data_IF_186929347209
#
_entry.id   IF_186929347209
#
_cell.length_a   1.000
_cell.length_b   1.000
_cell.length_c   1.000
_cell.angle_alpha   90.00
_cell.angle_beta   90.00
_cell.angle_gamma   90.00
#
_symmetry.space_group_name_H-M   'P 1'
#
loop_
_entity.id
_entity.type
_entity.pdbx_description
1 polymer ?
#
# COMPACT_ATOMS: atom_id res chain seq x y z
N UNK A 1 4.14 -25.26 10.35
CA UNK A 1 4.56 -24.39 11.14
C UNK A 1 5.85 -24.64 11.69
N UNK A 2 7.24 -24.79 11.54
CA UNK A 2 8.37 -25.01 12.15
C UNK A 2 9.06 -23.96 11.72
N UNK A 3 8.78 -22.20 11.40
CA UNK A 3 9.46 -21.27 10.63
C UNK A 3 8.97 -20.18 12.08
N UNK A 4 9.82 -19.68 12.51
CA UNK A 4 10.35 -18.49 13.61
C UNK A 4 10.12 -18.36 14.64
N UNK A 5 11.58 -19.19 14.87
CA UNK A 5 12.09 -18.94 16.17
C UNK A 5 13.46 -18.07 16.29
N UNK A 6 13.79 -17.71 15.42
CA UNK A 6 14.78 -16.35 15.07
C UNK A 6 13.94 -15.33 15.21
N UNK A 7 13.16 -15.13 14.67
CA UNK A 7 12.50 -13.71 14.49
C UNK A 7 11.45 -13.40 15.90
N UNK A 8 10.85 -14.38 16.60
CA UNK A 8 9.95 -14.41 17.53
C UNK A 8 10.72 -15.09 19.19
N UNK A 9 11.39 -15.58 19.25
CA UNK A 9 11.63 -16.36 20.46
C UNK A 9 11.33 -17.28 20.86
N UNK A 10 11.53 -17.76 21.90
CA UNK A 10 10.49 -19.17 23.00
C UNK A 10 9.26 -18.54 23.22
N UNK A 11 8.06 -18.95 22.77
CA UNK A 11 7.05 -19.20 23.16
C UNK A 11 6.74 -19.80 24.97
N UNK A 12 7.88 -20.16 25.59
CA UNK A 12 7.93 -21.01 26.77
C UNK A 12 9.02 -20.77 28.34
N UNK A 13 9.37 -19.35 27.75
CA UNK A 13 10.34 -19.35 28.51
C UNK A 13 9.54 -18.45 30.01
N UNK A 14 8.98 -17.97 30.15
CA UNK A 14 8.40 -17.16 31.53
C UNK A 14 6.97 -16.11 30.64
N UNK A 15 6.31 -15.60 32.06
CA UNK A 15 4.83 -15.02 30.96
C UNK A 15 5.40 -13.65 30.57
N UNK A 16 6.31 -12.94 30.80
CA UNK A 16 7.14 -12.23 30.10
C UNK A 16 7.16 -12.36 28.60
N UNK A 17 8.13 -13.49 28.48
CA UNK A 17 8.79 -13.72 26.89
C UNK A 17 7.31 -14.15 26.02
N UNK A 18 6.23 -14.86 27.32
CA UNK A 18 5.28 -15.20 25.86
C UNK A 18 4.21 -13.60 25.53
N UNK A 19 3.94 -12.91 26.21
CA UNK A 19 3.40 -11.53 26.21
C UNK A 19 4.26 -11.16 25.12
N UNK A 20 5.71 -10.65 25.31
CA UNK A 20 6.58 -10.86 24.20
C UNK A 20 6.48 -10.93 23.10
N UNK A 21 6.24 -12.73 22.82
CA UNK A 21 5.79 -13.01 22.08
C UNK A 21 4.62 -13.18 21.02
N UNK A 22 3.64 -12.62 21.72
CA UNK A 22 1.96 -12.45 21.52
C UNK A 22 2.35 -11.22 20.39
N UNK A 23 3.16 -10.17 21.51
CA UNK A 23 2.95 -8.72 21.07
C UNK A 23 4.28 -8.63 19.56
N UNK A 24 5.07 -9.38 19.49
CA UNK A 24 5.57 -9.35 18.09
C UNK A 24 4.40 -10.50 17.10
N UNK A 25 4.04 -11.43 17.44
CA UNK A 25 3.07 -11.81 16.67
C UNK A 25 2.04 -11.30 15.60
N UNK A 26 1.56 -10.04 17.10
CA UNK A 26 0.93 -9.50 16.32
C UNK A 26 0.80 -8.40 14.88
N UNK A 27 2.45 -7.57 16.11
CA UNK A 27 2.80 -6.74 14.98
C UNK A 27 3.21 -6.72 13.26
N UNK A 28 3.91 -8.49 13.36
CA UNK A 28 4.07 -9.04 12.14
C UNK A 28 2.49 -9.38 11.50
N UNK A 29 1.51 -9.68 12.10
CA UNK A 29 0.21 -10.31 11.57
C UNK A 29 0.00 -8.73 10.58
N UNK A 30 -0.03 -7.72 11.75
CA UNK A 30 -0.69 -6.75 11.36
C UNK A 30 0.31 -6.36 9.60
N UNK A 31 1.39 -6.30 9.92
CA UNK A 31 2.34 -6.30 8.46
C UNK A 31 1.77 -7.15 7.74
N UNK A 32 1.83 -8.34 7.67
CA UNK A 32 1.18 -9.24 6.91
C UNK A 32 -0.59 -8.45 6.50
N UNK A 33 -1.30 -7.79 7.23
CA UNK A 33 -2.33 -7.31 7.07
C UNK A 33 -2.14 -6.33 5.75
N UNK A 34 -1.35 -5.63 6.01
CA UNK A 34 -0.97 -4.04 5.70
C UNK A 34 0.24 -4.33 3.82
N UNK A 35 0.78 -5.85 3.47
CA UNK A 35 1.08 -5.93 2.81
C UNK A 35 0.41 -6.81 2.04
N UNK A 36 -0.55 -6.38 2.06
CA UNK A 36 -1.92 -7.49 1.23
C UNK A 36 -1.82 -7.01 -0.43
N UNK A 37 -2.13 -5.80 -0.07
CA UNK A 37 -1.86 -4.94 -1.51
C UNK A 37 -1.05 -5.78 -2.30
N UNK A 38 0.46 -5.95 -2.39
CA UNK A 38 1.34 -6.45 -2.72
C UNK A 38 1.23 -7.87 -2.99
N UNK A 39 0.28 -8.50 -2.01
CA UNK A 39 0.35 -10.47 -2.63
C UNK A 39 -0.88 -9.88 -3.62
N UNK A 40 -1.46 -8.99 -3.45
CA UNK A 40 -3.03 -9.24 -4.81
C UNK A 40 -1.98 -9.15 -5.35
N UNK A 41 -1.41 -7.70 -5.56
CA UNK A 41 -0.76 -7.37 -7.41
C UNK A 41 -0.34 -8.60 -7.96
N UNK A 42 0.64 -9.33 -6.66
CA UNK A 42 1.40 -10.48 -7.51
C UNK A 42 0.38 -11.41 -7.80
N UNK A 43 -0.67 -12.13 -7.50
CA UNK A 43 -1.33 -12.80 -7.87
C UNK A 43 -2.28 -12.20 -9.15
N UNK A 44 -2.52 -11.09 -8.99
CA UNK A 44 -2.83 -10.45 -10.30
C UNK A 44 -2.70 -10.19 -11.52
N UNK A 45 -0.64 -9.99 -11.24
CA UNK A 45 0.33 -10.43 -12.19
C UNK A 45 0.34 -11.00 -13.22
N UNK A 46 0.05 -12.67 -12.76
CA UNK A 46 -0.34 -13.97 -13.00
C UNK A 46 -1.67 -13.98 -13.85
N UNK A 47 -2.79 -13.47 -13.32
CA UNK A 47 -4.21 -13.43 -14.07
C UNK A 47 -4.05 -12.52 -15.23
N UNK A 48 -3.47 -11.29 -14.84
CA UNK A 48 -3.36 -10.29 -16.17
C UNK A 48 -2.17 -9.98 -17.23
N UNK A 49 -1.34 -11.20 -16.84
CA UNK A 49 -0.18 -11.74 -17.57
C UNK A 49 0.84 -10.73 -17.05
N UNK A 50 0.89 -9.76 -17.79
CA UNK A 50 1.76 -8.06 -17.81
C UNK A 50 1.16 -7.40 -16.98
N UNK A 51 1.95 -6.41 -16.65
CA UNK A 51 1.76 -4.58 -15.84
C UNK A 51 0.57 -4.19 -17.19
N UNK A 52 1.22 -3.85 -18.11
CA UNK A 52 -0.17 -3.65 -19.43
C UNK A 52 -1.42 -4.10 -19.57
N UNK A 53 -1.73 -5.14 -18.73
CA UNK A 53 -2.87 -5.77 -19.14
C UNK A 53 -3.94 -4.79 -17.72
N UNK A 54 -3.35 -4.57 -17.08
CA UNK A 54 -4.18 -3.49 -15.78
C UNK A 54 -5.09 -2.33 -16.69
N UNK A 55 -4.15 -2.14 -17.55
CA UNK A 55 -4.87 -0.62 -18.77
C UNK A 55 -5.85 -1.41 -19.10
N UNK A 56 -5.49 -2.38 -20.35
CA UNK A 56 -6.95 -3.15 -20.92
C UNK A 56 -8.00 -3.31 -19.91
N UNK A 57 -7.70 -4.22 -18.98
CA UNK A 57 -8.79 -4.54 -17.82
C UNK A 57 -9.75 -3.13 -17.30
N UNK A 58 -8.93 -2.43 -16.98
CA UNK A 58 -9.73 -1.12 -16.20
C UNK A 58 -10.23 0.02 -16.87
N UNK A 59 -9.77 0.37 -18.38
CA UNK A 59 -10.39 0.90 -19.33
C UNK A 59 -11.08 0.16 -20.52
N UNK A 60 -11.36 -1.05 -20.37
CA UNK A 60 -12.07 -1.79 -21.22
C UNK A 60 -13.68 -1.59 -21.43
N UNK A 61 -14.26 -0.79 -20.82
CA UNK A 61 -15.74 -0.30 -20.77
C UNK A 61 -16.76 -1.87 -19.99
N UNK A 62 -15.87 -2.64 -19.80
CA UNK A 62 -16.96 -3.84 -19.14
C UNK A 62 -16.74 -4.08 -18.09
N UNK A 63 -14.81 -3.92 -17.24
CA UNK A 63 -15.15 -3.71 -16.15
C UNK A 63 -14.76 -2.90 -15.09
N UNK A 64 -15.02 -2.72 -13.67
CA UNK A 64 -15.04 -1.76 -13.08
C UNK A 64 -13.58 -1.93 -11.95
N UNK A 65 -12.80 -3.57 -12.26
CA UNK A 65 -12.09 -3.64 -10.94
C UNK A 65 -12.17 -5.31 -11.14
N UNK A 66 -11.26 -5.99 -9.84
CA UNK A 66 -11.31 -7.36 -9.48
C UNK A 66 -11.93 -7.67 -8.14
N UNK A 67 -12.00 -8.91 -7.62
CA UNK A 67 -12.62 -9.45 -6.39
C UNK A 67 -11.26 -10.83 -6.70
N UNK A 68 -10.23 -10.85 -5.53
CA UNK A 68 -9.62 -11.41 -4.92
C UNK A 68 -9.69 -12.29 -3.91
N UNK A 69 -9.75 -13.66 -3.75
CA UNK A 69 -10.10 -14.46 -2.81
C UNK A 69 -8.25 -15.37 -2.23
N UNK A 70 -7.88 -14.55 -1.64
CA UNK A 70 -6.31 -15.29 -1.38
C UNK A 70 -6.53 -16.19 -0.71
N UNK A 71 -7.54 -17.07 -0.13
CA UNK A 71 -7.54 -18.17 0.63
C UNK A 71 -7.72 -19.17 -0.21
N UNK A 72 -9.01 -18.95 -1.69
CA UNK A 72 -8.98 -19.69 -2.72
C UNK A 72 -8.37 -19.83 -4.11
N UNK A 73 -7.42 -18.60 -3.20
CA UNK A 73 -6.16 -17.78 -4.57
C UNK A 73 -7.23 -17.91 -6.53
N UNK A 74 -8.31 -17.24 -6.09
CA UNK A 74 -9.19 -17.05 -6.52
C UNK A 74 -9.92 -15.53 -7.35
N UNK A 75 -9.60 -15.63 -8.61
CA UNK A 75 -9.79 -13.95 -9.23
C UNK A 75 -10.94 -13.67 -10.37
N UNK A 76 -11.90 -12.72 -10.07
CA UNK A 76 -13.19 -13.13 -10.79
C UNK A 76 -12.81 -10.95 -11.11
N UNK A 77 -13.28 -10.95 -12.58
CA UNK A 77 -13.04 -9.36 -12.75
C UNK A 77 -14.52 -8.89 -12.67
N UNK A 78 -14.45 -7.74 -11.54
CA UNK A 78 -16.19 -7.14 -11.60
C UNK A 78 -16.75 -5.95 -12.71
N UNK A 79 -18.11 -6.75 -12.77
CA UNK A 79 -18.77 -5.60 -13.83
C UNK A 79 -18.84 -4.08 -13.55
N UNK A 80 -18.94 -3.21 -14.40
CA UNK A 80 -18.97 -1.72 -13.97
C UNK A 80 -20.41 -1.47 -13.15
N UNK A 81 -21.49 -2.27 -13.53
CA UNK A 81 -23.07 -2.51 -12.96
C UNK A 81 -22.82 -2.59 -11.77
N UNK A 82 -21.76 -3.25 -11.02
CA UNK A 82 -21.90 -3.26 -9.59
C UNK A 82 -21.04 -3.28 -9.15
N UNK A 83 -19.76 -2.32 -9.32
CA UNK A 83 -18.33 -2.37 -8.95
C UNK A 83 -17.91 -0.75 -8.93
N UNK A 84 -17.59 -0.57 -8.07
CA UNK A 84 -15.96 0.68 -7.59
C UNK A 84 -15.46 0.94 -8.99
N UNK A 85 -15.18 1.53 -9.76
CA UNK A 85 -14.30 1.38 -10.77
C UNK A 85 -12.39 1.33 -10.04
N UNK A 86 -11.76 1.18 -10.91
CA UNK A 86 -10.15 1.00 -10.23
C UNK A 86 -10.49 0.25 -8.82
N UNK A 87 -10.79 -0.72 -8.42
CA UNK A 87 -10.66 -1.47 -7.21
C UNK A 87 -10.27 -2.67 -7.40
N UNK A 88 -9.55 -3.28 -6.03
CA UNK A 88 -9.67 -4.89 -5.79
C UNK A 88 -10.14 -5.09 -4.45
N UNK A 89 -11.04 -5.55 -5.21
CA UNK A 89 -11.89 -6.18 -3.47
C UNK A 89 -11.13 -7.76 -2.94
N UNK A 90 -10.21 -7.38 -2.07
CA UNK A 90 -9.56 -8.51 -1.37
C UNK A 90 -10.40 -9.13 -0.42
N UNK A 91 -10.56 -10.67 -0.22
CA UNK A 91 -10.89 -11.44 0.89
C UNK A 91 -9.70 -12.21 1.65
N UNK A 92 -9.55 -12.45 2.72
CA UNK A 92 -8.58 -13.45 2.89
C UNK A 92 -8.98 -13.60 4.78
N UNK A 93 -9.54 -14.56 4.79
CA UNK A 93 -10.08 -15.27 6.34
C UNK A 93 -8.67 -15.30 7.44
N UNK A 94 -7.65 -16.05 6.63
CA UNK A 94 -6.36 -16.08 6.98
C UNK A 94 -5.95 -15.32 8.17
N UNK A 95 -6.10 -14.08 7.60
CA UNK A 95 -5.84 -12.85 8.27
C UNK A 95 -7.58 -11.67 8.73
N UNK A 96 -8.45 -13.05 8.77
CA UNK A 96 -9.69 -12.13 9.42
C UNK A 96 -9.89 -11.05 8.37
N UNK A 97 -9.36 -10.57 7.15
CA UNK A 97 -9.69 -9.58 6.14
C UNK A 97 -11.11 -9.98 5.40
N UNK A 98 -12.30 -9.88 5.14
CA UNK A 98 -13.83 -10.30 5.00
C UNK A 98 -14.17 -9.10 3.31
N UNK A 99 -13.74 -8.24 3.82
CA UNK A 99 -13.74 -7.56 2.33
C UNK A 99 -12.78 -6.04 2.80
N UNK A 100 -11.29 -5.81 2.17
CA UNK A 100 -10.41 -4.77 1.83
C UNK A 100 -10.59 -4.31 0.35
N UNK A 101 -10.61 -2.89 0.44
CA UNK A 101 -11.05 -2.02 -1.03
C UNK A 101 -9.34 -1.16 -0.72
N UNK A 102 -8.63 -1.58 -2.17
CA UNK A 102 -7.30 -1.58 -2.47
C UNK A 102 -7.63 -0.59 -3.89
N UNK A 103 -7.55 0.74 -4.28
CA UNK A 103 -7.87 1.63 -5.33
C UNK A 103 -6.54 1.18 -6.26
N UNK A 104 -6.85 0.95 -7.57
CA UNK A 104 -5.70 0.83 -8.66
C UNK A 104 -5.93 1.55 -9.61
N UNK A 105 -5.26 2.18 -10.59
CA UNK A 105 -5.00 3.05 -11.86
C UNK A 105 -3.85 2.86 -12.71
N UNK A 106 -3.45 3.13 -13.87
CA UNK A 106 -2.61 2.91 -14.70
C UNK A 106 -2.11 4.71 -15.32
N UNK A 107 -1.35 5.08 -14.46
CA UNK A 107 -1.31 6.76 -14.84
C UNK A 107 -0.48 6.73 -15.62
N UNK A 108 -0.20 7.87 -16.99
CA UNK A 108 1.13 8.19 -17.14
C UNK A 108 1.73 9.44 -16.85
N UNK A 109 3.38 9.23 -16.47
CA UNK A 109 3.97 10.30 -15.98
C UNK A 109 4.36 11.37 -15.87
N UNK A 110 3.93 12.54 -15.83
CA UNK A 110 3.95 14.14 -16.40
C UNK A 110 5.63 14.16 -15.49
N UNK A 111 6.45 14.08 -16.88
CA UNK A 111 8.44 14.56 -16.84
C UNK A 111 8.67 15.58 -17.04
N UNK A 112 7.10 16.79 -17.86
CA UNK A 112 7.29 17.79 -18.32
C UNK A 112 7.51 18.86 -16.88
N UNK A 113 6.99 18.44 -15.61
CA UNK A 113 6.67 19.14 -14.16
C UNK A 113 7.75 18.55 -13.60
N UNK A 114 8.13 19.58 -13.03
CA UNK A 114 9.59 19.04 -11.99
C UNK A 114 8.96 19.67 -10.52
N UNK A 115 8.47 19.10 -9.83
CA UNK A 115 8.63 19.12 -8.98
C UNK A 115 9.52 18.60 -8.02
N UNK A 116 10.37 19.49 -7.26
CA UNK A 116 11.79 19.32 -6.31
C UNK A 116 12.15 18.12 -6.20
N UNK A 117 10.88 16.90 -5.08
CA UNK A 117 10.92 15.68 -4.95
C UNK A 117 9.95 14.62 -5.22
N UNK A 118 8.58 15.43 -5.97
CA UNK A 118 7.55 14.52 -6.12
C UNK A 118 7.67 13.55 -7.82
N UNK A 119 5.97 12.83 -8.15
CA UNK A 119 5.69 12.16 -9.43
C UNK A 119 4.40 13.38 -9.76
N UNK A 120 4.04 13.32 -10.68
CA UNK A 120 2.96 13.47 -11.58
C UNK A 120 2.40 12.63 -12.34
N UNK A 121 1.48 12.33 -11.58
CA UNK A 121 0.92 11.25 -12.32
C UNK A 121 -0.47 11.75 -12.83
N UNK A 122 -1.18 11.09 -14.32
CA UNK A 122 -1.89 11.53 -14.89
C UNK A 122 -2.91 10.73 -15.51
N UNK A 123 -4.09 10.37 -15.73
CA UNK A 123 -4.82 9.16 -15.72
C UNK A 123 -5.92 9.80 -16.40
N UNK A 124 -6.82 9.26 -17.52
CA UNK A 124 -8.01 9.34 -18.56
C UNK A 124 -8.96 8.83 -17.10
N UNK A 125 -10.35 9.22 -17.27
CA UNK A 125 -10.70 8.64 -16.72
C UNK A 125 -11.51 7.11 -17.08
N UNK A 126 -12.04 6.27 -15.87
CA UNK A 126 -12.09 5.49 -16.33
C UNK A 126 -13.32 5.16 -16.72
N UNK A 127 -14.13 4.09 -18.47
CA UNK A 127 -15.46 4.67 -18.32
C UNK A 127 -16.90 4.16 -17.49
N UNK A 128 -16.58 3.97 -15.61
CA UNK A 128 -17.09 3.61 -14.97
C UNK A 128 -17.43 5.06 -14.40
N UNK A 129 -16.37 5.92 -14.13
CA UNK A 129 -16.39 7.21 -13.58
C UNK A 129 -17.31 8.43 -13.70
N UNK A 130 -18.18 8.80 -13.34
CA UNK A 130 -18.85 10.04 -13.44
C UNK A 130 -18.62 10.98 -12.92
N UNK A 131 -18.58 12.38 -13.04
CA UNK A 131 -18.45 13.40 -12.80
C UNK A 131 -19.80 14.35 -12.60
N UNK A 132 -20.59 14.09 -13.37
CA UNK A 132 -22.23 14.56 -13.62
C UNK A 132 -23.03 14.67 -12.67
N UNK A 133 -22.67 13.83 -11.88
CA UNK A 133 -23.47 13.63 -10.52
C UNK A 133 -23.35 14.62 -9.48
N UNK A 134 -24.02 14.90 -8.55
CA UNK A 134 -23.37 15.99 -7.28
C UNK A 134 -22.32 15.54 -6.54
N UNK A 135 -22.45 14.16 -6.06
CA UNK A 135 -20.88 13.61 -5.44
C UNK A 135 -20.48 13.01 -6.79
N UNK A 136 -19.16 13.35 -7.20
CA UNK A 136 -18.53 13.00 -8.34
C UNK A 136 -17.66 11.21 -8.03
N UNK A 137 -18.00 10.42 -8.77
CA UNK A 137 -17.91 9.07 -8.74
C UNK A 137 -16.67 8.72 -9.03
N UNK A 138 -15.21 9.20 -8.37
CA UNK A 138 -13.80 9.33 -9.00
C UNK A 138 -13.09 7.72 -8.25
N UNK A 139 -12.60 6.71 -8.53
CA UNK A 139 -11.56 6.31 -7.55
C UNK A 139 -10.13 6.63 -8.12
N UNK A 140 -9.68 7.59 -6.49
CA UNK A 140 -8.68 7.54 -6.45
C UNK A 140 -7.89 7.33 -5.25
N UNK A 141 -7.04 6.92 -5.33
CA UNK A 141 -5.93 6.56 -3.98
C UNK A 141 -5.44 7.89 -3.12
N UNK A 142 -6.06 7.66 -1.65
CA UNK A 142 -6.45 8.59 -0.89
C UNK A 142 -5.01 8.85 0.15
N UNK A 143 -4.09 8.14 -0.23
CA UNK A 143 -3.35 7.79 1.03
C UNK A 143 -1.66 7.60 0.56
N UNK A 144 -1.39 6.72 1.33
CA UNK A 144 0.36 5.86 0.50
C UNK A 144 -0.26 5.07 -0.64
N UNK A 145 1.00 5.35 -1.36
CA UNK A 145 0.92 4.51 -2.70
C UNK A 145 1.93 3.88 -3.12
N UNK A 146 1.58 2.60 -3.44
CA UNK A 146 3.05 2.21 -4.64
C UNK A 146 2.81 2.44 -5.42
N UNK A 147 3.75 2.88 -6.44
CA UNK A 147 4.15 3.50 -7.87
C UNK A 147 4.81 2.59 -8.38
N UNK A 148 4.72 1.55 -9.36
CA UNK A 148 5.40 0.43 -10.10
C UNK A 148 5.54 0.98 -11.39
N UNK A 149 6.59 1.26 -11.90
CA UNK A 149 6.97 1.67 -13.64
C UNK A 149 6.29 0.28 -14.11
N UNK A 150 5.62 0.59 -15.29
CA UNK A 150 5.44 -0.76 -16.49
C UNK A 150 5.99 -0.34 -17.69
N UNK A 151 6.74 -2.02 -17.39
CA UNK A 151 8.14 -2.35 -18.03
C UNK A 151 7.58 -3.45 -18.98
N UNK A 152 8.19 -3.23 -20.19
CA UNK A 152 7.45 -4.25 -21.06
C UNK A 152 8.26 -6.17 -20.82
N UNK A 153 9.14 -6.31 -20.01
CA UNK A 153 10.22 -7.22 -20.19
C UNK A 153 9.59 -7.55 -18.24
N UNK A 154 9.00 -7.03 -17.47
CA UNK A 154 8.82 -7.01 -16.26
C UNK A 154 7.47 -7.37 -16.15
N UNK A 155 7.03 -8.63 -15.49
CA UNK A 155 5.67 -9.62 -15.24
C UNK A 155 5.30 -9.03 -14.18
N UNK A 156 5.89 -8.97 -12.88
CA UNK A 156 5.62 -8.65 -11.47
C UNK A 156 5.91 -7.07 -10.80
N UNK A 157 4.83 -6.50 -10.10
CA UNK A 157 5.42 -5.36 -10.10
C UNK A 157 6.15 -5.24 -8.98
N UNK A 158 6.30 -6.45 -8.03
CA UNK A 158 7.44 -6.72 -6.68
C UNK A 158 8.67 -7.14 -7.30
N UNK A 159 9.02 -7.22 -8.99
CA UNK A 159 10.33 -7.18 -9.00
C UNK A 159 10.92 -6.15 -9.91
N UNK A 160 9.81 -5.60 -10.09
CA UNK A 160 10.22 -4.29 -11.22
C UNK A 160 10.79 -2.93 -9.91
N UNK A 161 10.95 -1.96 -10.89
CA UNK A 161 11.28 -0.33 -10.30
C UNK A 161 10.27 0.11 -9.57
N UNK A 162 9.72 -0.12 -8.15
CA UNK A 162 8.80 0.46 -7.44
C UNK A 162 9.15 1.30 -6.53
N UNK A 163 8.06 2.33 -6.04
CA UNK A 163 8.23 3.43 -5.08
C UNK A 163 7.21 3.68 -4.34
N UNK A 164 7.72 4.05 -3.26
CA UNK A 164 6.20 4.08 -1.94
C UNK A 164 6.34 6.20 -2.04
N UNK A 165 5.25 6.21 -2.27
CA UNK A 165 5.15 7.75 -1.86
C UNK A 165 3.45 8.09 -0.95
N UNK A 166 3.44 9.04 -0.92
CA UNK A 166 1.85 9.36 -0.59
C UNK A 166 1.35 10.85 -1.42
N UNK A 167 -0.20 10.12 -1.42
CA UNK A 167 -0.78 11.47 -2.18
C UNK A 167 -1.10 12.45 -1.58
N UNK A 168 -0.26 13.43 -2.19
CA UNK A 168 -0.28 15.51 -1.53
C UNK A 168 -1.37 16.23 -1.70
N UNK A 169 -1.22 15.58 -3.22
CA UNK A 169 -3.17 16.56 -3.84
C UNK A 169 -3.46 15.31 -4.89
N UNK A 170 -4.87 15.65 -5.25
CA UNK A 170 -5.44 15.01 -6.62
C UNK A 170 -5.86 16.28 -6.90
N UNK A 171 -6.23 16.53 -8.52
CA UNK A 171 -6.59 17.77 -8.99
C UNK A 171 -8.10 16.61 -9.66
N UNK A 172 -8.92 17.32 -9.65
CA UNK A 172 -10.01 16.89 -10.75
C UNK A 172 -10.01 17.57 -12.11
N UNK A 173 -10.71 16.83 -12.96
CA UNK A 173 -10.30 17.31 -14.42
C UNK A 173 -10.67 18.75 -14.54
N UNK A 174 -9.84 19.69 -15.87
CA UNK A 174 -9.84 20.92 -15.43
C UNK A 174 -9.48 21.65 -14.34
N UNK A 175 -9.03 20.98 -13.02
CA UNK A 175 -8.41 21.77 -12.17
C UNK A 175 -6.93 21.82 -12.25
N UNK A 176 -6.61 23.21 -11.53
CA UNK A 176 -5.11 23.62 -11.52
C UNK A 176 -4.55 23.80 -10.20
N UNK A 177 -3.33 23.54 -10.03
CA UNK A 177 -2.48 23.42 -8.79
C UNK A 177 -2.00 24.83 -9.05
N UNK A 178 -2.05 25.91 -8.06
CA UNK A 178 -1.26 27.15 -7.91
C UNK A 178 0.19 26.86 -8.26
N UNK A 179 0.25 26.20 -7.01
CA UNK A 179 1.57 25.82 -6.32
C UNK A 179 2.64 25.33 -7.34
N UNK A 180 2.20 24.29 -7.91
CA UNK A 180 3.06 23.53 -9.00
C UNK A 180 3.02 23.95 -10.03
N UNK A 181 1.19 24.75 -10.46
CA UNK A 181 1.90 24.91 -11.87
C UNK A 181 1.09 24.08 -13.00
N UNK A 182 0.90 22.74 -12.35
CA UNK A 182 0.24 21.53 -13.09
C UNK A 182 -1.26 21.79 -13.24
N UNK A 183 -1.72 21.73 -14.81
CA UNK A 183 -2.80 21.70 -14.75
C UNK A 183 -3.91 20.18 -15.11
N UNK A 184 -4.55 20.14 -14.87
CA UNK A 184 -5.14 18.66 -14.96
C UNK A 184 -5.89 18.94 -16.52
N UNK A 185 -5.98 17.95 -17.53
CA UNK A 185 -6.65 17.52 -18.66
C UNK A 185 -8.40 18.02 -18.18
N UNK A 186 -9.28 18.26 -18.74
CA UNK A 186 -10.78 17.85 -19.16
C UNK A 186 -11.31 16.81 -19.00
N UNK A 187 -10.73 15.69 -18.96
CA UNK A 187 -10.56 14.32 -19.11
C UNK A 187 -10.16 13.53 -18.43
N UNK A 188 -8.87 14.20 -17.49
CA UNK A 188 -8.07 13.56 -16.65
C UNK A 188 -8.00 13.83 -15.23
N UNK A 189 -7.89 12.98 -14.59
CA UNK A 189 -7.03 13.02 -12.86
C UNK A 189 -5.77 12.96 -12.84
N UNK A 190 -5.55 13.88 -12.02
CA UNK A 190 -4.12 14.40 -11.77
C UNK A 190 -3.37 13.89 -9.95
N UNK A 191 -2.73 13.11 -9.95
CA UNK A 191 -2.05 13.05 -8.74
C UNK A 191 -1.11 13.31 -8.61
N UNK A 192 -0.59 14.19 -7.21
CA UNK A 192 0.83 14.38 -6.79
C UNK A 192 1.14 13.87 -6.14
N UNK A 193 2.25 12.85 -5.83
CA UNK A 193 2.77 11.84 -5.48
C UNK A 193 3.88 12.28 -4.71
N UNK A 194 4.19 12.49 -3.41
CA UNK A 194 5.39 13.10 -2.86
C UNK A 194 6.48 11.90 -1.98
N UNK A 195 7.47 12.20 -1.51
CA UNK A 195 8.33 10.79 -0.54
C UNK A 195 7.28 11.13 1.04
N UNK A 196 7.00 9.98 1.58
CA UNK A 196 6.71 9.76 2.97
C UNK A 196 7.15 10.13 3.76
N UNK A 197 8.61 9.87 3.55
CA UNK A 197 9.61 10.48 4.08
C UNK A 197 11.21 10.95 3.73
N UNK A 198 11.86 11.70 4.21
CA UNK A 198 13.21 12.04 3.13
C UNK A 198 14.38 11.16 3.37
N UNK A 199 14.03 10.40 4.06
CA UNK A 199 14.80 8.79 3.23
C UNK A 199 14.32 8.39 1.86
N UNK A 200 13.21 8.73 1.70
CA UNK A 200 12.78 8.17 0.13
C UNK A 200 12.90 9.52 -0.97
N UNK A 201 13.51 10.14 -0.76
CA UNK A 201 14.05 11.23 -1.47
C UNK A 201 15.08 10.88 -2.48
N UNK A 202 16.12 9.97 -1.86
CA UNK A 202 16.93 9.48 -3.18
C UNK A 202 16.37 8.46 -4.04
N UNK A 203 15.37 7.38 -3.50
CA UNK A 203 14.86 6.75 -4.48
C UNK A 203 13.94 7.11 -5.39
N UNK A 204 13.42 8.62 -5.20
CA UNK A 204 12.55 9.47 -5.61
C UNK A 204 13.26 10.15 -6.85
N UNK A 205 14.41 10.07 -6.61
CA UNK A 205 15.21 11.10 -7.79
C UNK A 205 15.81 9.73 -8.34
N UNK A 206 16.15 8.80 -7.82
CA UNK A 206 16.53 7.35 -8.73
C UNK A 206 15.45 7.28 -9.94
N UNK A 207 14.50 7.09 -9.58
CA UNK A 207 13.01 6.34 -9.93
C UNK A 207 13.22 7.95 -11.15
N UNK A 208 13.32 8.97 -10.91
CA UNK A 208 12.62 10.03 -12.14
C UNK A 208 13.91 9.96 -12.90
N UNK A 209 14.98 9.55 -12.43
CA UNK A 209 16.67 9.73 -13.72
C UNK A 209 16.12 8.18 -14.59
N UNK A 210 16.14 6.91 -13.89
CA UNK A 210 15.71 5.81 -14.38
C UNK A 210 14.25 5.94 -15.77
N UNK A 211 13.15 6.56 -15.48
CA UNK A 211 12.14 6.95 -16.79
C UNK A 211 12.65 7.81 -17.25
N UNK A 212 13.42 9.08 -17.68
CA UNK A 212 14.32 9.58 -18.18
C UNK A 212 14.93 8.97 -19.31
N UNK A 213 15.74 8.23 -18.80
CA UNK A 213 16.61 7.19 -19.37
C UNK A 213 16.45 5.74 -20.28
N UNK A 214 14.78 5.12 -19.44
CA UNK A 214 14.43 4.01 -20.43
C UNK A 214 13.10 4.65 -21.34
N UNK A 215 13.13 5.87 -21.07
CA UNK A 215 11.73 6.39 -21.88
C UNK A 215 9.80 5.61 -21.02
N UNK A 216 10.04 5.69 -20.04
CA UNK A 216 8.80 4.70 -19.25
C UNK A 216 8.59 5.87 -18.86
N UNK A 217 6.79 6.01 -19.40
CA UNK A 217 6.15 7.00 -19.07
C UNK A 217 4.74 6.62 -18.30
N UNK A 218 4.83 5.53 -18.15
CA UNK A 218 3.36 4.63 -17.46
C UNK A 218 4.22 3.93 -15.93
N UNK A 219 3.17 4.23 -15.13
CA UNK A 219 2.99 3.20 -14.10
C UNK A 219 1.74 3.19 -13.29
N UNK A 220 1.97 2.17 -12.73
CA UNK A 220 0.99 1.37 -12.04
C UNK A 220 0.55 1.82 -10.78
N UNK A 221 -0.35 2.49 -10.01
CA UNK A 221 -0.17 3.45 -9.34
C UNK A 221 -1.30 2.46 -8.44
N UNK A 222 -1.14 1.99 -6.95
CA UNK A 222 -1.61 1.21 -6.16
C UNK A 222 -1.85 1.96 -4.63
N UNK A 223 -3.03 2.07 -3.97
CA UNK A 223 -3.33 2.37 -2.81
C UNK A 223 -2.61 1.28 -1.83
N UNK A 224 -1.45 1.96 -0.74
CA UNK A 224 -0.90 0.94 0.11
C UNK A 224 -1.34 1.23 1.59
N UNK A 225 -1.70 0.39 2.39
CA UNK A 225 -1.93 1.00 4.03
C UNK A 225 -0.92 0.93 4.89
N UNK A 226 0.40 0.85 4.37
CA UNK A 226 1.78 1.71 5.41
C UNK A 226 2.26 2.12 4.82
N UNK A 227 2.90 2.94 4.96
CA UNK A 227 4.18 3.96 4.97
C UNK A 227 5.54 2.47 5.51
N UNK A 228 5.74 1.50 4.27
CA UNK A 228 6.45 0.58 4.85
C UNK A 228 8.03 1.13 5.17
N UNK A 229 8.53 2.53 5.22
CA UNK A 229 9.48 2.96 5.61
C UNK A 229 9.78 3.14 6.95
N UNK A 230 8.23 3.39 7.88
CA UNK A 230 8.73 3.79 9.45
C UNK A 230 8.94 2.54 9.97
N UNK A 231 9.82 2.74 11.11
CA UNK A 231 10.39 1.60 11.62
C UNK A 231 9.82 1.06 12.84
N UNK A 232 8.38 0.24 12.44
CA UNK A 232 8.16 -0.27 14.09
C UNK A 232 8.97 -1.44 14.66
N UNK A 233 9.68 -1.93 14.03
CA UNK A 233 10.62 -3.23 14.59
C UNK A 233 11.95 -2.06 15.35
N UNK A 234 12.17 -1.20 14.94
CA UNK A 234 13.25 0.02 16.10
C UNK A 234 12.50 -0.25 17.50
N UNK A 235 11.45 0.28 17.67
CA UNK A 235 10.47 0.70 18.37
C UNK A 235 10.62 -1.00 19.06
N UNK A 236 9.86 -1.71 18.63
CA UNK A 236 10.11 -3.31 19.22
C UNK A 236 11.59 -4.06 19.85
N UNK A 237 12.97 -3.54 19.06
CA UNK A 237 14.02 -3.70 19.67
C UNK A 237 14.33 -2.89 20.65
N UNK A 238 14.15 -1.87 20.61
CA UNK A 238 14.32 -0.80 21.88
C UNK A 238 13.37 -1.07 22.84
N UNK A 239 12.24 -1.39 23.04
CA UNK A 239 11.48 -2.38 24.24
C UNK A 239 12.38 -3.58 24.83
N UNK A 240 12.80 -4.26 24.02
CA UNK A 240 13.07 -5.73 23.58
C UNK A 240 14.70 -5.75 24.97
N UNK A 241 15.29 -4.46 24.30
CA UNK A 241 16.36 -4.23 24.80
C UNK A 241 16.12 -3.36 26.75
N UNK A 242 15.54 -2.48 26.44
CA UNK A 242 14.97 -2.18 27.87
C UNK A 242 14.83 -3.09 28.84
N UNK A 243 13.85 -4.04 28.19
CA UNK A 243 13.46 -4.96 29.29
C UNK A 243 14.57 -5.96 29.24
N UNK A 244 15.30 -6.66 28.53
CA UNK A 244 16.47 -7.29 28.96
C UNK A 244 17.13 -6.19 29.41
N UNK A 245 17.06 -5.19 29.83
CA UNK A 245 18.83 -4.36 31.50
C UNK A 245 17.50 -4.60 31.98
N UNK A 246 16.53 -4.36 32.37
CA UNK A 246 15.52 -4.43 34.05
C UNK A 246 15.37 -6.02 34.40
N UNK A 247 14.99 -6.91 33.76
CA UNK A 247 15.13 -8.36 34.28
C UNK A 247 16.33 -7.82 36.03
N UNK A 248 17.20 -7.79 35.93
CA UNK A 248 18.08 -7.37 37.26
C UNK A 248 17.53 -6.93 38.59
N UNK A 249 16.19 -6.14 38.22
CA UNK A 249 15.20 -5.40 39.14
C UNK A 249 14.19 -6.15 39.15
N UNK A 250 13.78 -7.25 40.82
CA UNK A 250 12.71 -7.24 40.84
C UNK A 250 11.33 -6.75 40.75
N UNK A 251 11.38 -5.85 41.11
CA UNK A 251 10.24 -4.60 41.24
C UNK A 251 9.13 -4.00 40.69
N UNK A 252 9.62 -4.03 39.54
CA UNK A 252 9.36 -3.65 38.40
C UNK A 252 8.29 -4.54 36.97
N UNK A 253 8.41 -5.37 37.44
CA UNK A 253 8.51 -6.64 36.41
C UNK A 253 6.75 -6.59 36.39
N UNK A 254 5.95 -6.58 37.63
CA UNK A 254 4.27 -6.29 37.22
C UNK A 254 3.67 -5.19 36.78
N UNK A 255 4.76 -4.40 36.71
CA UNK A 255 4.17 -2.62 36.30
C UNK A 255 4.23 -2.91 34.98
N UNK A 256 5.19 -3.36 34.75
CA UNK A 256 5.59 -3.73 33.12
C UNK A 256 4.71 -4.64 32.25
N UNK A 257 4.52 -5.79 33.09
CA UNK A 257 3.24 -7.10 32.59
C UNK A 257 2.10 -6.09 31.86
N UNK A 258 2.22 -5.46 32.56
CA UNK A 258 0.84 -4.52 32.88
C UNK A 258 0.78 -3.76 31.48
N UNK A 259 1.96 -2.85 31.45
CA UNK A 259 2.27 -1.96 30.49
C UNK A 259 1.96 -2.70 29.09
N UNK A 260 2.30 -3.93 28.76
CA UNK A 260 2.72 -4.64 27.34
C UNK A 260 1.30 -5.34 27.52
N UNK A 261 0.51 -5.43 28.59
CA UNK A 261 -1.07 -5.97 28.42
C UNK A 261 -1.75 -4.82 27.74
N UNK A 262 -1.56 -4.14 28.41
CA UNK A 262 -2.25 -2.83 27.78
C UNK A 262 -2.05 -2.50 26.01
N UNK A 263 -0.63 -2.14 26.26
CA UNK A 263 -0.52 -2.35 24.63
C UNK A 263 -0.62 -3.24 23.91
N UNK A 264 -1.17 -4.05 24.03
CA UNK A 264 -1.58 -5.72 23.46
C UNK A 264 -3.03 -5.22 23.68
N UNK A 265 -3.87 -5.09 24.33
CA UNK A 265 -5.34 -4.73 24.20
C UNK A 265 -5.44 -3.33 23.40
N UNK A 266 -4.80 -2.20 23.45
CA UNK A 266 -4.56 -0.94 22.67
C UNK A 266 -4.43 -1.38 21.15
N UNK A 267 -3.92 -1.74 20.50
CA UNK A 267 -3.43 -2.93 19.82
C UNK A 267 -4.26 -3.39 19.09
N UNK A 268 -5.43 -4.23 19.88
CA UNK A 268 -6.42 -5.08 19.58
C UNK A 268 -7.58 -3.84 19.22
N UNK A 269 -7.90 -2.97 19.94
CA UNK A 269 -9.01 -2.16 19.97
C UNK A 269 -8.98 -1.61 18.58
N UNK A 270 -7.71 -0.93 18.13
CA UNK A 270 -7.19 -0.81 17.01
C UNK A 270 -7.46 -1.01 15.34
N UNK A 271 -7.68 -2.43 15.18
CA UNK A 271 -7.70 -3.56 14.77
C UNK A 271 -9.19 -3.84 14.06
N UNK A 272 -10.59 -2.90 14.71
CA UNK A 272 -11.55 -2.89 14.63
C UNK A 272 -12.47 -1.21 14.62
N UNK A 273 -11.82 -0.23 14.50
CA UNK A 273 -11.85 0.95 13.77
C UNK A 273 -11.36 1.11 12.17
#
# INVERSE_FOLDING_TARGET
MKECRFYFGSFGKDKLDSLLWAYRFKVYRNRDRDMIAYRVLYQLADYVKKLSGFEQYLYSGKHAGFRVDLDKESIVPMSISGGICGTIEVSFNNLGIIRKRVRVGVYDIDSGHSIYEGLILRRKLMPCEDLSSEMPRISLPRRAVLVTLIEDHVKYSTLGLSLFGRVEKTLLPGEKDEDSGVECGNDEVCVIVTPISPYLRLPFKIFSHYINEYGLNKALVVEADADLTNIELRTLHSLHLTLKFLEGSTTDIDHMLKSVEEAIAIAEALQYT
#
